data_IF_309699042560
#
_entry.id   IF_309699042560
#
_cell.length_a   1.000
_cell.length_b   1.000
_cell.length_c   1.000
_cell.angle_alpha   90.00
_cell.angle_beta   90.00
_cell.angle_gamma   90.00
#
_symmetry.space_group_name_H-M   'P 1'
#
loop_
_entity.id
_entity.type
_entity.pdbx_description
1 polymer ?
#
# COMPACT_ATOMS: atom_id res chain seq x y z
N UNK A 1 -84.51 -30.51 -33.75
CA UNK A 1 -83.69 -29.44 -33.77
C UNK A 1 -82.44 -28.90 -33.02
N UNK A 2 -82.77 -28.68 -31.81
CA UNK A 2 -82.02 -27.96 -30.74
C UNK A 2 -80.62 -28.99 -30.24
N UNK A 3 -80.89 -30.27 -30.32
CA UNK A 3 -80.17 -31.16 -29.60
C UNK A 3 -78.97 -31.27 -30.51
N UNK A 4 -79.67 -31.58 -31.73
CA UNK A 4 -78.35 -31.73 -32.90
C UNK A 4 -77.16 -30.50 -33.34
N UNK A 5 -77.45 -29.42 -32.99
CA UNK A 5 -76.97 -28.23 -32.90
C UNK A 5 -76.26 -27.55 -31.78
N UNK A 6 -76.25 -28.41 -30.18
CA UNK A 6 -75.90 -28.33 -29.53
C UNK A 6 -74.58 -29.40 -29.36
N UNK A 7 -74.65 -30.56 -29.90
CA UNK A 7 -73.89 -31.63 -30.34
C UNK A 7 -72.86 -31.69 -31.25
N UNK A 8 -73.35 -30.56 -32.32
CA UNK A 8 -72.51 -30.25 -32.92
C UNK A 8 -71.71 -28.90 -32.68
N UNK A 9 -71.94 -27.91 -31.84
CA UNK A 9 -71.22 -27.14 -30.90
C UNK A 9 -70.53 -28.01 -29.79
N UNK A 10 -70.64 -28.76 -29.53
CA UNK A 10 -69.81 -29.47 -28.63
C UNK A 10 -68.66 -30.07 -29.26
N UNK A 11 -68.83 -30.83 -30.68
CA UNK A 11 -68.28 -31.51 -31.32
C UNK A 11 -66.86 -30.39 -31.72
N UNK A 12 -67.50 -28.98 -32.33
CA UNK A 12 -66.73 -27.81 -32.87
C UNK A 12 -65.51 -27.46 -31.96
N UNK A 13 -66.38 -27.61 -30.77
CA UNK A 13 -65.35 -26.98 -29.31
C UNK A 13 -64.36 -28.05 -28.57
N UNK A 14 -64.81 -29.32 -29.18
CA UNK A 14 -63.67 -30.51 -28.92
C UNK A 14 -62.57 -30.30 -29.82
N UNK A 15 -63.40 -30.18 -31.01
CA UNK A 15 -62.28 -29.67 -32.05
C UNK A 15 -61.26 -28.93 -31.79
N UNK A 16 -61.67 -28.04 -31.80
CA UNK A 16 -60.89 -26.76 -32.05
C UNK A 16 -59.74 -26.72 -30.37
N UNK A 17 -60.38 -27.30 -29.66
CA UNK A 17 -59.11 -27.50 -28.51
C UNK A 17 -58.30 -28.70 -28.65
N UNK A 18 -58.57 -29.55 -29.63
CA UNK A 18 -57.56 -29.96 -30.48
C UNK A 18 -56.83 -29.72 -31.41
N UNK A 19 -57.00 -28.69 -32.00
CA UNK A 19 -56.51 -28.02 -32.73
C UNK A 19 -55.82 -26.97 -32.45
N UNK A 20 -55.54 -26.83 -31.17
CA UNK A 20 -54.80 -25.50 -30.15
C UNK A 20 -53.39 -26.53 -30.79
N UNK A 21 -52.49 -25.64 -31.76
CA UNK A 21 -51.39 -26.08 -31.59
C UNK A 21 -50.78 -26.28 -30.45
N UNK A 22 -49.45 -27.67 -29.77
CA UNK A 22 -49.01 -27.36 -28.63
C UNK A 22 -48.37 -25.74 -28.66
N UNK A 23 -48.32 -25.43 -27.00
CA UNK A 23 -47.89 -24.50 -26.68
C UNK A 23 -45.98 -23.67 -27.22
N UNK A 24 -46.40 -23.42 -28.91
CA UNK A 24 -45.22 -23.19 -29.46
C UNK A 24 -43.92 -21.89 -28.31
N UNK A 25 -44.30 -21.54 -27.12
CA UNK A 25 -43.80 -20.81 -26.12
C UNK A 25 -42.73 -21.73 -25.82
N UNK A 26 -42.70 -22.64 -25.58
CA UNK A 26 -41.48 -22.87 -24.53
C UNK A 26 -40.75 -23.67 -25.37
N UNK A 27 -40.73 -24.91 -26.51
CA UNK A 27 -39.84 -24.92 -27.49
C UNK A 27 -38.86 -23.79 -28.20
N UNK A 28 -39.88 -22.96 -28.22
CA UNK A 28 -38.94 -21.52 -28.61
C UNK A 28 -38.20 -20.88 -27.58
N UNK A 29 -38.52 -20.90 -26.28
CA UNK A 29 -37.78 -20.27 -25.40
C UNK A 29 -37.23 -20.90 -25.39
N UNK A 30 -36.66 -22.57 -24.84
CA UNK A 30 -35.55 -23.59 -24.93
C UNK A 30 -34.20 -23.46 -25.89
N UNK A 31 -35.53 -23.04 -27.05
CA UNK A 31 -34.13 -22.90 -28.51
C UNK A 31 -33.68 -21.73 -28.19
N UNK A 32 -34.06 -20.42 -27.74
CA UNK A 32 -33.59 -18.93 -27.61
C UNK A 32 -32.28 -19.47 -26.81
N UNK A 33 -32.51 -19.99 -25.42
CA UNK A 33 -31.85 -19.86 -23.82
C UNK A 33 -30.38 -21.29 -24.44
N UNK A 34 -30.89 -21.77 -25.18
CA UNK A 34 -29.36 -22.73 -25.44
C UNK A 34 -28.76 -22.35 -26.71
N UNK A 35 -29.51 -21.43 -27.51
CA UNK A 35 -28.77 -21.44 -28.68
C UNK A 35 -27.81 -19.85 -28.23
N UNK A 36 -28.35 -18.78 -27.37
CA UNK A 36 -27.57 -17.69 -26.94
C UNK A 36 -26.83 -18.41 -25.91
N UNK A 37 -26.61 -19.57 -25.06
CA UNK A 37 -25.30 -19.52 -23.93
C UNK A 37 -24.48 -20.31 -24.47
N UNK A 38 -24.93 -21.11 -25.92
CA UNK A 38 -23.39 -21.90 -26.63
C UNK A 38 -22.76 -20.87 -27.50
N UNK A 39 -23.02 -19.48 -27.75
CA UNK A 39 -22.41 -18.71 -28.42
C UNK A 39 -21.66 -18.01 -27.88
N UNK A 40 -21.81 -17.94 -26.31
CA UNK A 40 -21.20 -17.53 -25.32
C UNK A 40 -19.59 -18.08 -25.58
N UNK A 41 -18.68 -17.10 -26.44
CA UNK A 41 -17.41 -17.86 -26.00
C UNK A 41 -16.27 -16.62 -25.16
N UNK A 42 -15.78 -16.33 -24.01
CA UNK A 42 -15.16 -15.52 -23.22
C UNK A 42 -13.91 -15.97 -23.06
N UNK A 43 -12.65 -15.35 -23.16
CA UNK A 43 -11.64 -15.55 -22.66
C UNK A 43 -11.36 -16.11 -21.17
N UNK A 44 -12.38 -15.04 -20.45
CA UNK A 44 -12.28 -16.30 -18.93
C UNK A 44 -13.17 -17.48 -18.60
N UNK A 45 -13.74 -17.89 -19.32
CA UNK A 45 -14.07 -19.38 -19.33
C UNK A 45 -12.79 -20.41 -19.28
N UNK A 46 -11.83 -20.08 -20.17
CA UNK A 46 -10.47 -20.64 -20.01
C UNK A 46 -9.63 -20.17 -19.02
N UNK A 47 -9.46 -18.97 -18.67
CA UNK A 47 -8.74 -18.46 -17.14
C UNK A 47 -9.28 -19.35 -16.15
N UNK A 48 -10.71 -19.20 -15.90
CA UNK A 48 -11.30 -19.72 -14.25
C UNK A 48 -11.84 -20.68 -15.26
N UNK A 49 -11.23 -22.25 -14.36
CA UNK A 49 -12.12 -23.38 -15.15
C UNK A 49 -13.73 -23.57 -14.48
N UNK A 50 -13.99 -22.99 -13.06
CA UNK A 50 -14.71 -23.33 -12.64
C UNK A 50 -16.33 -22.24 -13.52
N UNK A 51 -15.97 -21.33 -14.23
CA UNK A 51 -16.71 -20.54 -14.72
C UNK A 51 -17.15 -21.42 -16.35
N UNK A 52 -15.81 -21.97 -16.70
CA UNK A 52 -16.04 -23.10 -17.68
C UNK A 52 -17.01 -24.23 -17.06
N UNK A 53 -16.80 -24.51 -16.10
CA UNK A 53 -17.38 -25.23 -15.75
C UNK A 53 -18.97 -24.97 -15.67
N UNK A 54 -19.68 -23.82 -14.79
CA UNK A 54 -21.13 -23.20 -14.77
C UNK A 54 -21.63 -23.08 -16.57
N UNK A 55 -20.77 -22.49 -16.99
CA UNK A 55 -20.80 -22.54 -18.34
C UNK A 55 -21.53 -23.28 -19.22
N UNK A 56 -21.13 -24.64 -18.95
CA UNK A 56 -21.24 -26.42 -18.92
C UNK A 56 -22.50 -27.05 -18.47
N UNK A 57 -22.42 -26.69 -17.27
CA UNK A 57 -23.70 -27.05 -16.36
C UNK A 57 -24.88 -26.46 -17.08
N UNK A 58 -24.89 -25.10 -17.11
CA UNK A 58 -26.19 -24.48 -17.65
C UNK A 58 -26.62 -25.03 -18.50
N UNK A 59 -25.47 -25.48 -20.13
CA UNK A 59 -26.51 -25.98 -21.21
C UNK A 59 -27.11 -26.93 -21.05
N UNK A 60 -25.99 -28.24 -20.13
CA UNK A 60 -26.52 -29.26 -19.80
C UNK A 60 -27.97 -29.19 -19.35
N UNK A 61 -28.10 -28.37 -18.39
CA UNK A 61 -29.47 -28.19 -17.51
C UNK A 61 -30.77 -27.62 -18.46
N UNK A 62 -30.37 -27.03 -19.48
CA UNK A 62 -31.19 -26.99 -20.66
C UNK A 62 -31.53 -27.54 -21.55
N UNK A 63 -30.65 -28.60 -21.66
CA UNK A 63 -30.62 -29.29 -22.94
C UNK A 63 -31.75 -30.57 -22.25
N UNK A 64 -31.31 -30.51 -20.84
CA UNK A 64 -32.26 -32.01 -19.98
C UNK A 64 -33.18 -31.84 -19.72
N UNK A 65 -33.70 -30.53 -19.78
CA UNK A 65 -34.90 -29.96 -18.67
C UNK A 65 -36.14 -30.11 -19.98
N UNK A 66 -37.23 -30.81 -19.55
CA UNK A 66 -38.49 -30.94 -20.93
C UNK A 66 -38.87 -29.62 -20.74
N UNK A 67 -39.38 -29.19 -22.64
CA UNK A 67 -39.31 -27.46 -22.64
C UNK A 67 -41.06 -27.08 -21.97
N UNK A 68 -42.05 -28.10 -21.39
CA UNK A 68 -42.72 -27.94 -20.88
C UNK A 68 -42.55 -27.17 -19.58
N UNK A 69 -40.85 -27.39 -18.99
CA UNK A 69 -40.29 -27.11 -17.36
C UNK A 69 -39.58 -25.97 -17.43
N UNK A 70 -39.26 -25.40 -18.55
CA UNK A 70 -38.66 -23.76 -18.89
C UNK A 70 -39.64 -23.04 -18.92
N UNK A 71 -39.52 -21.86 -17.91
CA UNK A 71 -40.52 -20.97 -17.14
C UNK A 71 -39.49 -19.52 -17.62
N UNK A 72 -40.50 -18.90 -17.66
CA UNK A 72 -40.05 -17.47 -17.04
C UNK A 72 -38.76 -17.37 -15.98
N UNK A 73 -39.30 -17.96 -15.19
CA UNK A 73 -38.30 -18.44 -13.64
C UNK A 73 -36.96 -19.06 -14.54
N UNK A 74 -36.89 -19.65 -15.32
CA UNK A 74 -35.69 -20.21 -15.97
C UNK A 74 -34.67 -19.48 -16.38
N UNK A 75 -35.54 -18.59 -17.25
CA UNK A 75 -35.20 -17.44 -18.26
C UNK A 75 -34.22 -16.49 -17.42
N UNK A 76 -34.91 -16.20 -15.77
CA UNK A 76 -34.58 -14.93 -15.10
C UNK A 76 -33.20 -15.31 -14.70
N UNK A 77 -32.94 -16.77 -14.23
CA UNK A 77 -32.20 -17.64 -13.64
C UNK A 77 -30.70 -17.56 -14.29
N UNK A 78 -31.01 -17.84 -15.38
CA UNK A 78 -30.00 -18.18 -16.91
C UNK A 78 -29.46 -16.54 -17.05
N UNK A 79 -29.99 -15.54 -17.31
CA UNK A 79 -30.04 -14.46 -17.58
C UNK A 79 -29.01 -13.93 -16.26
N UNK A 80 -29.75 -13.89 -15.00
CA UNK A 80 -28.34 -13.75 -14.15
C UNK A 80 -26.50 -14.34 -14.58
N UNK A 81 -27.01 -15.67 -14.39
CA UNK A 81 -25.82 -16.58 -14.91
C UNK A 81 -24.97 -15.89 -15.95
N UNK A 82 -25.36 -15.39 -17.14
CA UNK A 82 -24.88 -15.46 -18.13
C UNK A 82 -25.41 -14.68 -19.72
N UNK A 83 -26.27 -14.07 -19.00
CA UNK A 83 -26.50 -13.23 -19.77
C UNK A 83 -26.07 -12.02 -20.06
N UNK A 84 -26.33 -10.72 -20.91
CA UNK A 84 -25.70 -9.76 -21.16
C UNK A 84 -25.01 -9.02 -20.36
N UNK A 85 -25.23 -9.16 -18.80
CA UNK A 85 -24.86 -8.16 -17.77
C UNK A 85 -24.89 -9.14 -16.52
N UNK A 86 -25.10 -10.70 -17.12
CA UNK A 86 -24.67 -11.69 -15.99
C UNK A 86 -23.40 -12.21 -15.32
N UNK A 87 -23.23 -12.86 -14.43
CA UNK A 87 -21.94 -13.19 -13.60
C UNK A 87 -20.85 -13.24 -15.08
N UNK A 88 -20.92 -14.63 -15.58
CA UNK A 88 -19.64 -14.46 -16.72
C UNK A 88 -19.40 -13.71 -17.37
N UNK A 89 -20.53 -12.27 -17.46
CA UNK A 89 -19.76 -11.00 -18.50
C UNK A 89 -19.17 -10.52 -17.71
N UNK A 90 -19.62 -10.24 -16.32
CA UNK A 90 -19.04 -9.27 -15.00
C UNK A 90 -17.98 -9.62 -15.08
N UNK A 91 -17.40 -11.43 -14.48
CA UNK A 91 -16.15 -11.79 -14.63
C UNK A 91 -15.40 -11.33 -15.93
N UNK A 92 -15.94 -11.45 -16.91
CA UNK A 92 -14.85 -11.49 -18.00
C UNK A 92 -14.57 -10.01 -18.00
N UNK A 93 -14.92 -9.17 -17.61
CA UNK A 93 -14.89 -7.61 -17.67
C UNK A 93 -13.68 -7.31 -16.49
N UNK A 94 -13.81 -8.07 -15.19
CA UNK A 94 -13.10 -7.89 -14.34
C UNK A 94 -11.82 -8.41 -14.33
N UNK A 95 -11.73 -9.64 -15.21
CA UNK A 95 -10.60 -9.81 -15.21
C UNK A 95 -10.04 -9.27 -16.27
N UNK A 96 -10.30 -8.81 -17.09
CA UNK A 96 -9.97 -7.27 -18.56
C UNK A 96 -9.30 -6.46 -17.74
N UNK A 97 -10.01 -5.89 -16.45
CA UNK A 97 -9.19 -4.80 -15.75
C UNK A 97 -7.95 -5.61 -15.23
N UNK A 98 -8.39 -6.43 -14.57
CA UNK A 98 -6.84 -7.06 -13.68
C UNK A 98 -6.02 -7.76 -14.57
N UNK A 99 -5.81 -7.66 -15.86
CA UNK A 99 -4.95 -8.09 -16.71
C UNK A 99 -3.84 -7.07 -16.90
N UNK A 100 -3.58 -6.04 -16.44
CA UNK A 100 -2.29 -5.30 -16.71
C UNK A 100 -1.78 -5.07 -15.86
N UNK A 101 -0.70 -3.92 -15.59
CA UNK A 101 0.16 -3.68 -14.46
C UNK A 101 -0.04 -2.64 -13.73
N UNK A 102 -0.85 -2.46 -14.02
CA UNK A 102 -1.75 -0.57 -13.21
C UNK A 102 -2.18 -1.25 -11.67
N UNK A 103 -1.89 -0.91 -10.65
CA UNK A 103 -2.59 -1.40 -9.45
C UNK A 103 -3.82 -0.49 -9.30
N UNK A 104 -4.12 0.89 -10.07
CA UNK A 104 -5.54 1.72 -10.14
C UNK A 104 -6.57 0.63 -10.74
N UNK A 105 -6.34 0.03 -11.36
CA UNK A 105 -7.06 -0.90 -12.48
C UNK A 105 -7.77 -2.01 -11.72
N UNK A 106 -6.57 -2.67 -10.79
CA UNK A 106 -6.59 -3.83 -10.16
C UNK A 106 -7.36 -4.02 -8.83
N UNK A 107 -7.71 -2.46 -8.11
CA UNK A 107 -8.63 -1.72 -7.06
C UNK A 107 -9.81 -2.04 -7.35
N UNK A 108 -10.30 -1.28 -8.67
CA UNK A 108 -11.23 -0.97 -9.46
C UNK A 108 -11.86 -2.83 -9.65
N UNK A 109 -10.72 -3.81 -9.87
CA UNK A 109 -11.12 -4.93 -10.53
C UNK A 109 -12.00 -5.89 -9.17
N UNK A 110 -11.15 -5.92 -8.40
CA UNK A 110 -11.50 -6.05 -6.63
C UNK A 110 -12.93 -4.95 -6.28
N UNK A 111 -13.51 -3.90 -6.45
CA UNK A 111 -14.49 -3.65 -5.81
C UNK A 111 -15.65 -4.35 -6.59
N UNK A 112 -15.49 -4.35 -8.22
CA UNK A 112 -16.19 -4.88 -8.67
C UNK A 112 -16.35 -6.56 -8.33
N UNK A 113 -15.70 -6.96 -8.03
CA UNK A 113 -15.59 -8.16 -7.90
C UNK A 113 -16.34 -8.52 -6.59
N UNK A 114 -16.59 -7.71 -5.49
CA UNK A 114 -17.19 -7.63 -4.29
C UNK A 114 -18.55 -7.40 -4.57
N UNK A 115 -18.69 -6.53 -5.82
CA UNK A 115 -20.40 -6.16 -5.88
C UNK A 115 -20.44 -7.37 -6.40
N UNK A 116 -20.10 -8.36 -7.46
CA UNK A 116 -20.88 -9.53 -7.96
C UNK A 116 -20.96 -10.26 -6.93
N UNK A 117 -20.44 -10.39 -5.82
CA UNK A 117 -21.26 -11.17 -4.90
C UNK A 117 -22.79 -11.20 -4.24
N UNK A 118 -22.99 -9.75 -4.85
CA UNK A 118 -24.93 -9.86 -4.53
C UNK A 118 -25.13 -10.62 -5.89
N UNK A 119 -24.94 -10.49 -7.16
CA UNK A 119 -25.55 -11.35 -8.38
C UNK A 119 -25.59 -12.63 -7.56
N UNK A 120 -24.73 -13.36 -7.32
CA UNK A 120 -24.09 -14.94 -7.35
C UNK A 120 -25.08 -14.94 -5.92
N UNK A 121 -25.64 -14.05 -4.89
CA UNK A 121 -26.45 -14.71 -3.80
C UNK A 121 -28.05 -14.49 -4.53
N UNK A 122 -27.95 -13.81 -5.37
CA UNK A 122 -29.59 -13.70 -6.44
C UNK A 122 -29.91 -14.91 -6.91
N UNK A 123 -28.01 -15.77 -7.50
CA UNK A 123 -28.44 -16.94 -8.25
C UNK A 123 -29.07 -18.10 -7.34
N UNK A 124 -28.75 -18.05 -6.02
CA UNK A 124 -29.12 -19.30 -5.21
C UNK A 124 -30.34 -18.83 -4.28
N UNK A 125 -31.38 -17.84 -4.99
CA UNK A 125 -33.02 -17.90 -4.63
C UNK A 125 -33.31 -18.43 -5.80
N UNK A 126 -32.49 -18.99 -6.67
CA UNK A 126 -33.42 -20.03 -7.48
C UNK A 126 -32.85 -21.42 -7.41
N UNK A 127 -33.72 -22.19 -6.63
CA UNK A 127 -33.99 -23.61 -6.86
C UNK A 127 -33.27 -24.65 -7.89
N UNK A 128 -33.84 -24.07 -9.54
CA UNK A 128 -33.34 -24.78 -10.21
C UNK A 128 -31.66 -24.84 -10.64
N UNK A 129 -31.06 -23.65 -10.22
CA UNK A 129 -29.57 -23.01 -10.03
C UNK A 129 -28.96 -23.54 -9.05
N UNK A 130 -29.43 -23.91 -8.11
CA UNK A 130 -28.89 -24.80 -6.52
C UNK A 130 -28.73 -25.99 -6.94
N UNK A 131 -29.92 -26.49 -7.47
CA UNK A 131 -30.05 -27.63 -7.53
C UNK A 131 -28.89 -28.52 -8.35
N UNK A 132 -28.83 -27.80 -9.25
CA UNK A 132 -27.79 -28.03 -10.36
C UNK A 132 -26.07 -27.61 -10.09
N UNK A 133 -26.19 -27.03 -9.17
CA UNK A 133 -24.72 -26.33 -8.71
C UNK A 133 -23.87 -25.20 -9.36
N UNK A 134 -25.17 -24.67 -10.12
CA UNK A 134 -24.25 -23.42 -10.85
C UNK A 134 -24.00 -22.54 -9.81
N UNK A 135 -24.58 -22.18 -9.00
CA UNK A 135 -24.40 -21.06 -8.10
C UNK A 135 -23.21 -21.09 -7.59
N UNK A 136 -22.20 -22.52 -7.19
CA UNK A 136 -20.97 -22.74 -6.42
C UNK A 136 -20.21 -22.14 -7.36
N UNK A 137 -20.11 -22.75 -8.19
CA UNK A 137 -19.11 -22.36 -9.85
C UNK A 137 -18.37 -20.94 -8.90
N UNK A 138 -19.07 -19.95 -9.43
CA UNK A 138 -18.50 -18.21 -9.72
C UNK A 138 -18.19 -17.93 -8.53
N UNK A 139 -19.16 -18.28 -6.57
CA UNK A 139 -17.95 -18.29 -5.91
C UNK A 139 -16.34 -19.10 -5.93
N UNK A 140 -16.55 -19.87 -6.18
CA UNK A 140 -14.92 -20.11 -6.17
C UNK A 140 -14.17 -19.90 -7.60
N UNK A 141 -15.07 -19.70 -8.39
CA UNK A 141 -13.97 -18.47 -9.22
C UNK A 141 -13.76 -17.25 -8.49
N UNK A 142 -14.81 -16.28 -8.08
CA UNK A 142 -14.39 -15.03 -7.24
C UNK A 142 -13.17 -15.31 -6.05
N UNK A 143 -13.13 -17.00 -5.64
CA UNK A 143 -11.98 -17.19 -4.13
C UNK A 143 -10.62 -17.03 -4.95
N UNK A 144 -10.65 -17.71 -5.89
CA UNK A 144 -9.36 -17.70 -7.23
C UNK A 144 -8.71 -16.35 -7.20
N UNK A 145 -9.85 -15.59 -7.57
CA UNK A 145 -9.51 -14.23 -8.59
C UNK A 145 -9.03 -13.38 -7.16
N UNK A 146 -10.01 -12.99 -6.17
CA UNK A 146 -9.34 -12.82 -4.95
C UNK A 146 -7.79 -13.05 -4.63
N UNK A 147 -7.45 -14.57 -4.47
CA UNK A 147 -6.62 -14.61 -4.37
C UNK A 147 -4.97 -14.54 -5.05
N UNK A 148 -5.70 -14.43 -6.09
CA UNK A 148 -4.13 -13.72 -7.58
C UNK A 148 -4.04 -12.30 -7.66
N UNK A 149 -5.30 -11.89 -6.82
CA UNK A 149 -5.22 -10.02 -6.63
C UNK A 149 -4.48 -9.87 -5.23
N UNK A 150 -4.49 -11.20 -4.28
CA UNK A 150 -3.65 -10.89 -2.43
C UNK A 150 -2.44 -11.09 -3.17
N UNK A 151 -2.21 -11.98 -4.13
CA UNK A 151 -0.72 -12.45 -4.94
C UNK A 151 -0.30 -10.94 -5.22
N UNK A 152 -0.92 -10.51 -6.10
CA UNK A 152 -0.76 -9.38 -7.06
C UNK A 152 0.04 -8.01 -5.96
N UNK A 153 -0.61 -7.30 -5.31
CA UNK A 153 -0.59 -6.81 -4.34
C UNK A 153 0.75 -6.67 -3.43
N UNK A 154 0.72 -8.42 -3.23
CA UNK A 154 1.78 -8.84 -2.05
C UNK A 154 3.03 -8.64 -2.34
N UNK A 155 3.24 -8.82 -4.11
CA UNK A 155 4.40 -8.76 -5.14
C UNK A 155 4.79 -7.60 -5.17
N UNK A 156 3.78 -6.08 -5.41
CA UNK A 156 3.95 -5.01 -5.64
C UNK A 156 4.60 -4.46 -4.28
N UNK A 157 4.29 -4.75 -3.10
CA UNK A 157 4.26 -4.25 -1.60
C UNK A 157 5.91 -4.70 -1.41
N UNK A 158 6.44 -5.95 -2.10
CA UNK A 158 8.00 -6.42 -1.59
C UNK A 158 9.16 -5.84 -2.85
N UNK A 159 8.65 -5.34 -3.50
CA UNK A 159 9.23 -4.52 -4.25
C UNK A 159 9.06 -2.89 -4.43
N UNK A 160 8.18 -2.54 -3.38
CA UNK A 160 8.07 -0.93 -3.08
C UNK A 160 9.27 -0.13 -2.76
N UNK A 161 9.97 0.87 -3.15
CA UNK A 161 10.93 1.34 -2.46
C UNK A 161 10.57 2.41 -1.59
N UNK A 162 9.29 2.88 -1.21
CA UNK A 162 8.32 3.95 -0.29
C UNK A 162 7.77 2.81 0.76
N UNK A 163 7.95 2.94 1.64
CA UNK A 163 7.21 2.33 2.75
C UNK A 163 5.91 2.31 2.77
N UNK A 164 5.19 3.73 2.73
CA UNK A 164 4.10 4.00 2.72
C UNK A 164 3.02 3.36 1.46
N UNK A 165 3.84 3.55 0.82
CA UNK A 165 3.45 2.20 -0.83
C UNK A 165 3.14 1.06 -0.34
N UNK A 166 4.37 0.40 0.01
CA UNK A 166 4.46 -1.11 0.77
C UNK A 166 2.80 -1.02 1.52
N UNK A 167 2.68 -0.44 2.50
CA UNK A 167 2.15 -0.61 3.70
C UNK A 167 0.38 -0.61 2.83
N UNK A 168 0.15 0.16 1.70
CA UNK A 168 -0.98 0.64 1.15
C UNK A 168 -0.64 -0.63 0.48
N UNK A 169 -0.17 -1.14 -0.13
CA UNK A 169 -0.27 -2.65 -0.97
C UNK A 169 -0.46 -3.85 -0.06
N UNK A 170 0.15 -3.55 0.96
CA UNK A 170 -0.25 -5.08 1.82
C UNK A 170 -1.33 -5.03 2.44
N UNK A 171 -2.11 -3.75 2.65
CA UNK A 171 -3.64 -3.56 3.00
C UNK A 171 -4.50 -4.00 1.98
N UNK A 172 -4.00 -3.71 0.26
CA UNK A 172 -4.90 -4.36 -0.56
C UNK A 172 -5.04 -5.87 -0.36
N UNK A 173 -3.69 -6.35 -0.64
CA UNK A 173 -3.41 -7.77 -0.22
C UNK A 173 -4.31 -8.51 0.73
N UNK A 174 -4.49 -7.60 1.68
CA UNK A 174 -5.02 -8.23 3.34
C UNK A 174 -6.52 -8.39 3.11
N UNK A 175 -7.23 -6.98 2.18
CA UNK A 175 -8.48 -6.94 2.06
C UNK A 175 -8.87 -8.25 0.90
N UNK A 176 -8.06 -8.60 0.13
CA UNK A 176 -8.17 -9.10 -0.91
C UNK A 176 -8.38 -11.50 -0.74
N UNK A 177 -7.27 -11.38 0.22
CA UNK A 177 -7.05 -12.60 0.54
C UNK A 177 -8.25 -12.73 1.84
N UNK A 178 -8.51 -11.59 2.37
CA UNK A 178 -9.81 -12.12 3.41
C UNK A 178 -10.98 -11.85 2.52
N UNK A 179 -11.58 -11.49 1.55
CA UNK A 179 -12.57 -11.73 0.83
C UNK A 179 -12.14 -13.53 -0.10
N UNK A 180 -10.98 -13.92 -0.80
CA UNK A 180 -10.75 -15.10 -0.37
C UNK A 180 -11.42 -16.34 0.44
N UNK A 181 -11.42 -15.69 1.54
CA UNK A 181 -11.16 -16.67 2.72
C UNK A 181 -10.13 -17.14 3.23
N UNK A 182 -8.93 -16.59 2.60
CA UNK A 182 -7.52 -17.76 2.79
C UNK A 182 -7.16 -16.81 4.09
N UNK A 183 -7.08 -17.72 5.34
CA UNK A 183 -7.01 -18.02 6.66
C UNK A 183 -5.52 -17.56 7.08
N UNK A 184 -5.04 -18.29 5.73
CA UNK A 184 -3.32 -18.45 6.69
C UNK A 184 -2.81 -17.21 5.78
N UNK A 185 -3.31 -16.63 4.82
CA UNK A 185 -2.35 -15.54 3.97
C UNK A 185 -3.10 -14.20 4.86
N UNK A 186 -3.99 -14.18 5.07
CA UNK A 186 -5.07 -13.14 5.59
C UNK A 186 -4.13 -12.53 7.06
N UNK A 187 -3.39 -13.95 8.16
CA UNK A 187 -3.22 -13.94 9.18
C UNK A 187 -1.84 -13.49 8.96
N UNK A 188 -1.19 -13.91 7.75
CA UNK A 188 0.02 -13.82 7.46
C UNK A 188 0.50 -12.31 7.21
N UNK A 189 -0.25 -11.75 6.33
CA UNK A 189 -0.59 -10.21 5.77
C UNK A 189 -0.81 -9.47 6.79
N UNK A 190 -1.55 -9.65 8.01
CA UNK A 190 -2.08 -8.46 8.89
C UNK A 190 -0.96 -8.32 9.97
N UNK A 191 -0.44 -9.69 10.06
CA UNK A 191 0.88 -9.63 10.83
C UNK A 191 1.95 -8.28 10.51
N UNK A 192 2.57 -8.82 9.17
CA UNK A 192 3.92 -8.02 8.13
C UNK A 192 3.22 -6.50 8.63
N UNK A 193 1.79 -5.91 8.14
CA UNK A 193 1.13 -4.75 8.13
C UNK A 193 1.41 -3.95 9.38
N UNK A 194 0.85 -4.60 10.59
CA UNK A 194 1.14 -4.28 11.99
C UNK A 194 2.85 -4.26 12.18
N UNK A 195 3.54 -4.81 11.83
CA UNK A 195 4.95 -4.32 12.06
C UNK A 195 5.71 -3.67 10.93
N UNK A 196 5.65 -3.59 9.75
CA UNK A 196 5.67 -2.59 9.13
C UNK A 196 5.12 -1.17 9.19
N UNK A 197 3.72 -1.36 9.95
CA UNK A 197 3.47 0.26 10.19
C UNK A 197 4.03 0.56 11.63
N UNK A 198 4.05 -0.71 12.64
CA UNK A 198 4.76 0.24 14.37
C UNK A 198 6.17 0.42 13.45
N UNK A 199 6.98 -0.27 13.18
CA UNK A 199 8.31 0.51 12.66
C UNK A 199 7.99 2.08 12.00
N UNK A 200 7.53 1.97 10.89
CA UNK A 200 7.33 3.48 10.43
C UNK A 200 6.76 4.29 11.54
N UNK A 201 5.86 3.80 11.90
CA UNK A 201 5.57 5.13 13.14
C UNK A 201 6.46 5.57 14.15
N UNK A 202 6.90 4.55 14.71
CA UNK A 202 8.17 4.54 15.87
C UNK A 202 9.43 5.46 14.99
N UNK A 203 9.69 5.23 13.57
CA UNK A 203 10.85 5.97 12.73
C UNK A 203 10.34 7.25 12.65
N UNK A 204 9.01 7.44 12.24
CA UNK A 204 8.60 8.54 12.26
C UNK A 204 8.98 9.69 13.40
N UNK A 205 8.07 9.08 14.57
CA UNK A 205 8.64 10.15 15.76
C UNK A 205 9.94 10.31 16.14
N UNK A 206 10.66 9.01 15.74
CA UNK A 206 12.41 9.37 16.08
C UNK A 206 12.67 10.81 15.03
N UNK A 207 12.18 10.44 13.83
CA UNK A 207 12.79 11.72 12.77
C UNK A 207 12.26 12.90 13.37
N UNK A 208 10.92 13.11 13.66
CA UNK A 208 10.37 14.55 13.91
C UNK A 208 11.26 14.86 15.48
N UNK A 209 11.36 14.65 15.67
CA UNK A 209 12.34 14.68 17.16
C UNK A 209 13.77 14.82 17.16
N UNK A 210 14.29 14.39 15.92
CA UNK A 210 15.58 14.77 15.54
C UNK A 210 15.52 15.78 15.13
N UNK A 211 14.63 15.95 13.67
CA UNK A 211 14.74 17.07 13.21
C UNK A 211 14.45 18.71 13.74
N UNK A 212 13.68 18.15 14.95
CA UNK A 212 13.32 19.43 15.57
C UNK A 212 14.53 20.18 16.40
N UNK A 213 15.37 19.28 16.75
CA UNK A 213 16.45 19.20 17.52
C UNK A 213 17.83 19.74 16.74
N UNK A 214 17.73 18.99 15.54
CA UNK A 214 18.69 19.11 14.43
C UNK A 214 18.20 20.78 13.89
N UNK A 215 17.14 21.73 13.63
CA UNK A 215 16.94 22.46 13.36
C UNK A 215 17.44 23.81 14.16
N UNK A 216 16.62 23.51 15.48
CA UNK A 216 17.36 24.47 16.68
C UNK A 216 18.54 24.21 16.76
N UNK A 217 19.76 23.75 16.99
CA UNK A 217 21.12 23.72 17.19
C UNK A 217 21.66 24.28 15.94
N UNK A 218 20.98 23.82 14.44
CA UNK A 218 21.44 24.39 13.43
C UNK A 218 21.42 26.18 13.47
N UNK A 219 19.82 26.78 14.10
CA UNK A 219 20.16 28.10 14.33
C UNK A 219 21.22 28.73 15.58
N UNK A 220 21.80 27.52 16.23
CA UNK A 220 22.50 28.14 17.79
C UNK A 220 23.65 28.19 16.62
N UNK A 221 23.77 27.36 15.88
CA UNK A 221 25.34 27.10 15.21
C UNK A 221 25.62 28.41 14.11
N UNK A 222 24.29 29.16 13.76
CA UNK A 222 24.07 30.26 12.78
C UNK A 222 24.20 31.16 13.85
N UNK A 223 23.71 31.44 15.09
CA UNK A 223 24.13 32.56 16.05
C UNK A 223 25.68 32.42 16.12
N UNK A 224 26.11 31.75 16.45
CA UNK A 224 27.81 31.76 16.81
C UNK A 224 28.46 32.37 15.59
N UNK A 225 28.10 32.07 14.08
CA UNK A 225 28.71 32.26 13.17
C UNK A 225 28.61 33.70 13.13
N UNK A 226 27.48 34.43 13.29
CA UNK A 226 27.06 35.48 13.02
C UNK A 226 27.49 36.62 14.70
N UNK A 227 27.76 35.76 15.69
CA UNK A 227 28.49 36.47 17.00
C UNK A 227 29.96 36.17 17.17
N UNK A 228 31.02 35.99 15.18
CA UNK A 228 32.39 35.35 15.61
C UNK A 228 32.99 36.09 16.51
N UNK A 229 32.99 37.63 16.52
CA UNK A 229 33.47 38.35 17.64
C UNK A 229 33.68 37.82 18.93
N UNK A 230 32.63 37.14 19.69
CA UNK A 230 31.88 36.57 20.64
C UNK A 230 32.86 34.75 20.93
N UNK A 231 33.65 34.64 22.17
CA UNK A 231 34.49 33.30 21.77
C UNK A 231 33.50 32.27 22.39
N UNK A 232 32.76 32.97 23.48
CA UNK A 232 31.37 31.80 23.77
C UNK A 232 30.55 31.73 23.03
N UNK A 233 30.23 32.72 22.00
CA UNK A 233 28.83 32.03 21.27
C UNK A 233 29.56 31.23 19.91
N UNK A 234 31.26 31.77 19.63
CA UNK A 234 31.25 30.86 18.57
C UNK A 234 31.74 29.02 19.41
N UNK A 235 31.95 29.04 20.45
CA UNK A 235 32.21 27.34 21.28
C UNK A 235 30.90 27.01 21.11
N UNK A 236 29.96 27.80 21.85
CA UNK A 236 28.17 26.82 21.97
C UNK A 236 28.02 26.80 20.39
N UNK A 237 28.14 27.45 19.44
CA UNK A 237 27.76 27.18 18.11
C UNK A 237 29.02 25.89 17.59
N UNK A 238 30.30 25.79 17.90
CA UNK A 238 30.85 24.58 17.09
C UNK A 238 30.45 23.49 17.76
N UNK A 239 29.87 23.35 19.31
CA UNK A 239 28.81 22.45 19.92
C UNK A 239 27.55 22.49 19.42
N UNK A 240 27.39 23.46 18.79
CA UNK A 240 25.81 23.39 17.95
C UNK A 240 25.41 22.75 16.94
N UNK A 241 26.73 22.90 15.80
CA UNK A 241 26.77 22.70 14.79
C UNK A 241 27.36 21.10 14.74
N UNK A 242 28.02 20.66 15.46
CA UNK A 242 28.06 19.13 15.61
C UNK A 242 27.04 18.27 15.89
N UNK A 243 26.31 19.22 16.76
CA UNK A 243 24.92 18.26 17.41
C UNK A 243 23.93 18.49 16.35
N UNK A 244 23.89 19.60 15.34
CA UNK A 244 23.12 19.87 14.39
C UNK A 244 22.98 18.55 13.42
N UNK A 245 24.40 18.30 12.77
CA UNK A 245 25.34 17.26 11.87
C UNK A 245 24.90 16.07 11.67
N UNK A 246 24.16 15.56 13.31
CA UNK A 246 24.57 14.55 13.84
C UNK A 246 22.96 14.26 13.85
N UNK A 247 21.68 14.83 14.51
CA UNK A 247 20.54 14.77 14.21
C UNK A 247 20.09 15.09 12.90
N UNK A 248 20.27 15.64 11.85
CA UNK A 248 20.10 15.55 10.52
C UNK A 248 20.54 14.58 9.82
N UNK A 249 22.09 14.08 10.30
CA UNK A 249 22.29 12.50 9.64
C UNK A 249 21.34 11.22 10.21
N UNK A 250 20.83 11.52 11.22
CA UNK A 250 19.43 10.62 11.61
C UNK A 250 18.40 10.47 10.73
N UNK A 251 18.12 11.59 11.06
CA UNK A 251 16.83 12.04 9.74
C UNK A 251 17.05 11.49 8.33
N UNK A 252 18.69 12.01 7.74
CA UNK A 252 18.60 11.29 6.36
C UNK A 252 18.28 9.14 6.45
N UNK A 253 19.00 9.28 7.17
CA UNK A 253 19.28 7.78 7.41
C UNK A 253 17.56 6.94 7.59
N UNK A 254 16.77 8.06 8.45
CA UNK A 254 15.27 7.32 8.59
C UNK A 254 14.58 7.54 7.23
N UNK A 255 14.88 8.78 6.62
CA UNK A 255 14.49 9.00 5.05
C UNK A 255 14.91 8.77 3.98
N UNK A 256 16.24 7.55 4.08
CA UNK A 256 16.88 6.61 2.86
C UNK A 256 16.01 5.57 2.83
N UNK A 257 15.86 5.13 4.07
CA UNK A 257 15.20 3.62 5.09
C UNK A 257 13.71 3.59 4.51
N UNK A 258 13.11 4.69 4.01
CA UNK A 258 11.76 4.79 3.95
C UNK A 258 11.45 5.42 2.01
N UNK A 259 12.62 5.31 1.63
CA UNK A 259 12.46 5.37 0.20
C UNK A 259 11.69 7.60 0.18
N UNK A 260 11.92 8.29 1.21
CA UNK A 260 10.70 9.14 0.99
C UNK A 260 12.25 10.14 0.18
N UNK A 261 11.66 11.10 -0.17
CA UNK A 261 12.18 12.23 -1.25
C UNK A 261 13.04 13.28 -0.28
N UNK A 262 12.57 13.84 0.40
CA UNK A 262 12.81 14.94 1.83
C UNK A 262 14.32 14.39 1.76
N UNK A 263 15.03 12.85 1.75
CA UNK A 263 16.15 12.66 1.98
C UNK A 263 17.50 13.27 1.26
N UNK A 264 16.98 14.04 -0.06
CA UNK A 264 18.04 14.63 -0.38
C UNK A 264 17.98 16.48 -0.06
N UNK A 265 16.69 17.03 0.06
CA UNK A 265 16.88 18.11 0.83
C UNK A 265 18.06 18.09 2.22
N UNK A 266 18.07 16.87 3.57
CA UNK A 266 18.23 16.86 4.50
C UNK A 266 19.61 16.35 4.19
N UNK A 267 20.70 15.84 3.02
CA UNK A 267 21.42 15.79 2.64
C UNK A 267 22.21 17.06 2.48
N UNK A 268 21.79 18.19 1.58
CA UNK A 268 21.94 19.00 1.72
C UNK A 268 22.54 19.86 2.48
N UNK A 269 21.22 19.85 3.92
CA UNK A 269 21.45 20.53 5.34
C UNK A 269 22.48 19.85 6.02
N UNK A 270 23.47 18.62 5.68
CA UNK A 270 24.10 18.16 6.21
C UNK A 270 25.26 18.98 6.25
N UNK A 271 25.24 19.27 4.70
CA UNK A 271 26.89 19.99 3.54
C UNK A 271 26.75 21.30 4.47
N UNK A 272 25.67 22.00 4.32
CA UNK A 272 25.18 23.03 4.96
C UNK A 272 26.33 23.07 6.63
N UNK A 273 25.85 22.42 7.34
CA UNK A 273 25.96 22.34 8.38
C UNK A 273 27.51 21.92 8.93
N UNK A 274 28.34 21.39 8.32
CA UNK A 274 29.65 21.13 7.75
C UNK A 274 30.20 22.17 7.39
N UNK A 275 29.85 23.00 6.50
CA UNK A 275 30.52 24.15 6.40
C UNK A 275 30.56 25.33 7.40
N UNK A 276 29.41 25.46 8.32
CA UNK A 276 29.33 26.43 9.40
C UNK A 276 30.29 25.61 10.50
N UNK A 277 30.49 24.37 10.47
CA UNK A 277 31.10 23.54 11.58
C UNK A 277 32.30 24.10 11.45
N UNK A 278 33.03 23.65 10.36
CA UNK A 278 34.38 24.15 9.68
C UNK A 278 34.66 25.49 9.94
N UNK A 279 33.96 26.38 9.82
CA UNK A 279 34.43 27.73 9.46
C UNK A 279 34.16 28.06 11.32
N UNK A 280 33.46 28.22 12.14
CA UNK A 280 33.74 27.99 13.42
C UNK A 280 34.85 27.79 13.79
N UNK A 281 34.78 26.46 13.45
CA UNK A 281 36.80 25.86 14.19
C UNK A 281 37.24 26.38 13.72
N UNK A 282 37.29 26.82 12.79
CA UNK A 282 38.24 28.07 12.05
C UNK A 282 38.85 29.32 13.25
N UNK A 283 37.58 29.38 13.69
CA UNK A 283 37.25 30.80 14.78
C UNK A 283 37.87 30.63 15.83
N UNK A 284 37.41 29.85 16.35
CA UNK A 284 37.52 29.43 17.44
C UNK A 284 38.81 29.16 17.71
N UNK A 285 39.68 28.09 17.09
CA UNK A 285 40.88 27.76 16.72
C UNK A 285 42.22 29.13 17.22
N UNK A 286 41.55 30.20 16.13
CA UNK A 286 42.24 31.56 16.98
C UNK A 286 42.20 32.07 17.88
N UNK A 287 41.36 31.97 18.42
CA UNK A 287 41.06 32.43 19.75
C UNK A 287 41.80 31.36 20.97
N UNK A 288 42.03 30.41 20.51
CA UNK A 288 42.68 29.66 21.69
C UNK A 288 44.50 29.84 21.12
N UNK A 289 44.85 29.94 20.17
CA UNK A 289 45.87 30.50 19.66
C UNK A 289 46.12 31.90 20.55
N UNK A 290 45.42 32.85 20.64
CA UNK A 290 46.16 33.97 20.71
C UNK A 290 45.74 34.17 22.47
N UNK A 291 44.93 33.17 23.05
CA UNK A 291 44.86 32.77 24.47
C UNK A 291 46.64 31.97 25.31
N UNK A 292 46.60 31.31 24.15
CA UNK A 292 47.56 30.66 24.46
C UNK A 292 48.79 31.30 24.67
N UNK A 293 48.98 31.61 23.31
CA UNK A 293 50.71 33.32 23.38
C UNK A 293 49.91 34.31 24.52
N UNK A 294 49.43 34.84 25.12
CA UNK A 294 48.92 35.44 25.64
C UNK A 294 49.58 34.83 27.38
N UNK A 295 48.91 33.90 27.64
CA UNK A 295 49.73 32.95 28.18
C UNK A 295 51.25 32.34 28.50
N UNK A 296 51.86 32.17 27.32
CA UNK A 296 52.86 31.90 27.54
C UNK A 296 53.89 33.28 27.95
N UNK A 297 53.24 34.72 27.46
CA UNK A 297 54.04 35.49 27.83
C UNK A 297 53.86 36.48 28.83
N UNK A 298 52.58 35.52 29.75
CA UNK A 298 52.55 35.98 31.19
C UNK A 298 53.19 35.18 31.66
N UNK A 299 53.78 33.71 31.50
CA UNK A 299 54.79 32.83 32.41
C UNK A 299 56.05 33.21 32.22
N UNK A 300 56.55 33.89 30.55
CA UNK A 300 57.74 34.20 30.60
C UNK A 300 57.89 35.41 31.32
N UNK A 301 56.85 36.63 31.68
CA UNK A 301 57.22 37.18 32.30
C UNK A 301 57.18 37.52 33.67
N UNK A 302 56.73 36.12 34.04
CA UNK A 302 56.70 35.99 35.66
C UNK A 302 57.79 35.32 36.02
N UNK A 303 58.23 34.38 35.46
CA UNK A 303 59.74 33.44 35.27
C UNK A 303 60.70 33.94 35.36
N UNK A 304 60.79 35.29 34.07
CA UNK A 304 61.42 36.30 34.39
C UNK A 304 61.51 37.28 35.17
N UNK A 305 60.67 37.72 35.64
CA UNK A 305 60.83 38.38 37.50
C UNK A 305 61.59 37.76 38.75
N UNK A 306 60.82 36.33 38.49
CA UNK A 306 61.50 35.40 39.61
C UNK A 306 62.43 35.02 39.37
N UNK A 307 63.35 34.61 38.14
CA UNK A 307 64.50 34.80 38.34
C UNK A 307 65.38 35.57 38.55
N UNK A 308 65.25 36.92 38.12
CA UNK A 308 65.51 38.20 38.25
C UNK A 308 65.56 38.57 39.77
N UNK A 309 64.52 38.43 40.22
CA UNK A 309 64.98 38.31 41.89
C UNK A 309 65.82 37.32 42.60
N UNK A 310 65.36 35.86 42.25
CA UNK A 310 67.03 35.05 42.49
C UNK A 310 67.73 35.44 42.56
N UNK A 311 68.76 35.98 41.41
CA UNK A 311 69.97 36.76 41.17
C UNK A 311 69.80 37.87 41.95
N UNK A 312 69.21 38.75 42.10
CA UNK A 312 69.31 40.25 43.29
C UNK A 312 69.30 39.74 44.42
N UNK A 313 69.05 38.32 44.87
CA UNK A 313 69.10 37.57 46.08
C UNK A 313 70.39 36.82 46.55
N UNK A 314 70.59 35.91 45.04
CA UNK A 314 72.05 35.57 45.48
C UNK A 314 72.96 37.04 45.01
N UNK A 315 73.07 37.62 44.47
CA UNK A 315 73.91 38.89 44.45
C UNK A 315 74.73 39.50 45.60
N UNK A 316 72.66 39.79 46.71
CA UNK A 316 73.29 40.03 48.11
C UNK A 316 73.75 39.17 49.00
N UNK A 317 73.91 37.82 48.98
CA UNK A 317 74.38 37.07 49.52
C UNK A 317 75.98 36.33 49.02
N UNK A 318 76.21 36.73 47.85
CA UNK A 318 77.56 37.01 47.45
C UNK A 318 78.33 38.30 48.18
N UNK A 319 77.06 39.19 48.27
CA UNK A 319 78.15 40.52 49.03
C UNK A 319 78.30 40.21 50.26
N UNK A 320 77.34 39.50 51.04
CA UNK A 320 77.79 39.38 52.59
C UNK A 320 78.93 38.38 52.87
N UNK A 321 79.02 37.50 51.91
CA UNK A 321 80.29 36.18 51.79
C UNK A 321 81.66 37.42 51.56
N UNK A 322 81.93 38.32 50.90
CA UNK A 322 83.08 39.38 50.66
C UNK A 322 83.36 39.98 51.40
N UNK A 323 81.98 40.70 52.64
CA UNK A 323 82.56 41.35 53.77
C UNK A 323 83.07 40.66 54.89
N UNK A 324 83.44 39.55 55.13
CA UNK A 324 83.80 38.70 56.10
C UNK A 324 85.08 38.48 56.19
#
# INVERSE_FOLDING_TARGET
>A
MVRVINLLMLAAILLLALLSPPALGDDALKRELVEGMSEIELPVLARYQELGLMHKQILITLQTLPAKEITSTTKKWVNIAAGPNGIIQKFDEINNLASGDDPGSHKTAMTRAIELKSDIDSLKGYKQAKDNFITSYPETALQHFFADQGAYFETLAENATDTRVAIDYYEQALIAYREAADLTKTTYIDLKVKEIKSEYEFDMETLNESLAIGVAKFEQSEHGTNHSGNPIAVSIGVLASKRAGREFATVYEIYTKHGDVRASDIEEKIIEVDYIHSNLVGVFLKYAAAVVTAFVLFLVTVLGRLFRWGRAVEDTMLGNEVIR
#
